data_IF_167499109533
#
_entry.id   IF_167499109533
#
_cell.length_a   1.000
_cell.length_b   1.000
_cell.length_c   1.000
_cell.angle_alpha   90.00
_cell.angle_beta   90.00
_cell.angle_gamma   90.00
#
_symmetry.space_group_name_H-M   'P 1'
#
loop_
_entity.id
_entity.type
_entity.pdbx_description
1 polymer ?
#
# COMPACT_ATOMS: atom_id res chain seq x y z
N UNK A 1 -28.75 -16.66 -7.35
CA UNK A 1 -27.49 -15.88 -6.50
C UNK A 1 -27.92 -14.69 -7.30
N UNK A 2 -28.83 -13.44 -6.48
CA UNK A 2 -28.90 -12.35 -7.09
C UNK A 2 -27.27 -11.29 -7.75
N UNK A 3 -27.40 -10.87 -9.13
CA UNK A 3 -26.53 -10.00 -9.95
C UNK A 3 -25.67 -9.61 -9.03
N UNK A 4 -26.33 -8.71 -8.08
CA UNK A 4 -25.45 -7.49 -7.02
C UNK A 4 -24.56 -8.70 -6.17
N UNK A 5 -25.33 -9.69 -5.62
CA UNK A 5 -23.83 -10.80 -4.93
C UNK A 5 -23.05 -11.26 -5.61
N UNK A 6 -22.91 -11.60 -6.79
CA UNK A 6 -22.05 -11.95 -7.46
C UNK A 6 -20.44 -11.05 -7.93
N UNK A 7 -21.48 -9.47 -7.70
CA UNK A 7 -20.42 -8.74 -8.15
C UNK A 7 -19.91 -8.27 -6.76
N UNK A 8 -20.41 -8.39 -5.62
CA UNK A 8 -19.64 -8.37 -4.40
C UNK A 8 -18.73 -8.91 -4.03
N UNK A 9 -18.86 -10.47 -4.37
CA UNK A 9 -18.05 -11.36 -4.27
C UNK A 9 -16.73 -11.26 -5.41
N UNK A 10 -17.20 -10.84 -6.33
CA UNK A 10 -15.67 -10.22 -7.34
C UNK A 10 -15.10 -8.97 -6.63
N UNK A 11 -15.29 -8.30 -6.29
CA UNK A 11 -15.21 -7.04 -5.65
C UNK A 11 -14.09 -7.79 -4.46
N UNK A 12 -14.79 -8.51 -3.46
CA UNK A 12 -14.30 -8.89 -2.49
C UNK A 12 -12.85 -9.99 -2.20
N UNK A 13 -12.96 -10.81 -3.31
CA UNK A 13 -12.01 -11.41 -3.31
C UNK A 13 -10.68 -10.74 -3.92
N UNK A 14 -10.83 -9.91 -5.15
CA UNK A 14 -10.27 -8.85 -5.72
C UNK A 14 -9.08 -8.32 -3.86
N UNK A 15 -10.11 -7.68 -3.65
CA UNK A 15 -9.89 -6.99 -2.31
C UNK A 15 -8.95 -7.52 -0.72
N UNK A 16 -9.23 -8.90 -1.19
CA UNK A 16 -8.44 -9.91 -0.47
C UNK A 16 -7.47 -9.89 -0.35
N UNK A 17 -7.37 -10.05 -1.97
CA UNK A 17 -5.58 -11.58 -2.58
C UNK A 17 -5.14 -9.23 -2.37
N UNK A 18 -5.23 -8.28 -2.31
CA UNK A 18 -5.14 -7.42 -2.85
C UNK A 18 -4.26 -6.94 -0.89
N UNK A 19 -5.08 -7.01 -0.20
CA UNK A 19 -4.55 -6.71 1.05
C UNK A 19 -3.33 -7.70 1.43
N UNK A 20 -3.41 -9.25 1.22
CA UNK A 20 -2.67 -10.09 1.65
C UNK A 20 -1.01 -9.45 0.88
N UNK A 21 -1.31 -9.45 -0.68
CA UNK A 21 -0.17 -9.01 -0.81
C UNK A 21 0.72 -7.90 -0.56
N UNK A 22 -0.23 -6.53 -0.49
CA UNK A 22 0.07 -5.70 0.57
C UNK A 22 0.90 -5.16 2.02
N UNK A 23 0.40 -6.72 2.52
CA UNK A 23 0.59 -7.36 4.11
C UNK A 23 2.29 -7.98 3.51
N UNK A 24 1.99 -8.73 2.39
CA UNK A 24 3.57 -9.36 2.27
C UNK A 24 4.46 -8.76 2.11
N UNK A 25 4.29 -7.87 1.43
CA UNK A 25 5.33 -6.33 0.70
C UNK A 25 5.81 -5.81 1.66
N UNK A 26 4.80 -5.82 2.80
CA UNK A 26 5.33 -4.56 3.72
C UNK A 26 5.84 -4.93 4.51
N UNK A 27 5.58 -6.73 4.75
CA UNK A 27 6.76 -7.14 5.57
C UNK A 27 8.31 -7.31 4.91
N UNK A 28 8.03 -8.05 3.99
CA UNK A 28 8.96 -8.13 2.85
C UNK A 28 10.39 -7.34 2.90
N UNK A 29 9.61 -5.83 2.76
CA UNK A 29 10.40 -4.65 2.60
C UNK A 29 11.23 -4.12 3.66
N UNK A 30 10.15 -4.93 5.03
CA UNK A 30 10.79 -4.86 6.36
C UNK A 30 12.15 -5.21 6.86
N UNK A 31 12.34 -6.68 6.44
CA UNK A 31 13.44 -7.87 6.02
C UNK A 31 14.22 -7.22 5.83
N UNK A 32 14.34 -6.41 4.44
CA UNK A 32 15.18 -6.24 3.44
C UNK A 32 15.91 -4.87 4.09
N UNK A 33 15.41 -3.72 4.35
CA UNK A 33 15.82 -2.60 5.43
C UNK A 33 16.58 -3.25 6.27
N UNK A 34 16.01 -4.33 7.19
CA UNK A 34 16.73 -4.97 8.37
C UNK A 34 18.26 -5.54 8.00
N UNK A 35 17.89 -6.38 6.75
CA UNK A 35 19.24 -6.79 5.98
C UNK A 35 20.47 -6.36 5.56
N UNK A 36 20.17 -4.95 5.20
CA UNK A 36 20.63 -3.87 4.58
C UNK A 36 21.43 -2.87 5.55
N UNK A 37 20.51 -2.66 6.79
CA UNK A 37 21.26 -1.57 7.66
C UNK A 37 21.54 -2.49 9.14
N UNK A 38 21.17 -3.57 9.25
CA UNK A 38 21.78 -3.83 10.60
C UNK A 38 21.66 -3.37 11.71
N UNK A 39 20.36 -2.65 12.00
CA UNK A 39 19.89 -1.90 12.86
C UNK A 39 18.44 -2.08 12.64
N UNK A 40 17.63 -2.65 14.09
CA UNK A 40 16.74 -2.27 14.48
C UNK A 40 15.65 -0.96 14.96
N UNK A 41 16.63 -0.17 14.78
CA UNK A 41 15.79 1.49 14.87
C UNK A 41 15.59 1.81 13.48
N UNK A 42 16.09 1.53 12.37
CA UNK A 42 16.05 2.05 11.08
C UNK A 42 14.84 1.18 10.75
N UNK A 43 14.61 0.00 10.84
CA UNK A 43 13.42 -0.50 10.45
C UNK A 43 12.65 0.21 11.10
N UNK A 44 12.45 -0.01 12.18
CA UNK A 44 11.16 1.03 12.61
C UNK A 44 10.10 1.95 12.56
N UNK A 45 11.70 2.66 12.23
CA UNK A 45 11.84 4.62 11.70
C UNK A 45 10.97 4.43 10.33
N UNK A 46 11.44 3.37 9.89
CA UNK A 46 11.05 3.36 8.03
C UNK A 46 9.53 2.77 8.23
N UNK A 47 9.07 1.46 8.86
CA UNK A 47 8.34 0.64 9.34
C UNK A 47 6.65 2.14 10.32
N UNK A 48 7.31 2.96 10.64
CA UNK A 48 6.46 3.96 11.58
C UNK A 48 6.37 5.31 10.43
N UNK A 49 7.27 5.58 9.80
CA UNK A 49 7.08 6.07 8.43
C UNK A 49 5.79 5.90 6.92
N UNK A 50 5.93 4.28 7.03
CA UNK A 50 5.46 3.58 6.32
C UNK A 50 3.64 3.70 6.88
N UNK A 51 2.95 3.71 8.00
CA UNK A 51 1.84 3.69 8.86
C UNK A 51 1.24 5.40 8.68
N UNK A 52 2.47 6.35 8.86
CA UNK A 52 2.20 8.13 8.82
C UNK A 52 1.26 8.79 8.15
N UNK A 53 1.12 8.26 7.02
CA UNK A 53 0.53 8.39 5.88
C UNK A 53 -0.96 8.01 6.17
N UNK A 54 -1.36 6.40 6.31
CA UNK A 54 -2.43 5.79 6.87
C UNK A 54 -3.10 6.38 7.74
N UNK A 55 -2.58 7.47 8.80
CA UNK A 55 -2.97 8.07 9.65
C UNK A 55 -3.17 9.21 9.43
N UNK A 56 -2.30 9.97 8.68
CA UNK A 56 -2.88 11.18 7.84
C UNK A 56 -4.04 11.72 7.22
N UNK A 57 -4.28 10.61 6.28
CA UNK A 57 -5.56 10.70 5.20
C UNK A 57 -6.14 9.58 5.67
N UNK A 58 -6.84 8.90 6.99
CA UNK A 58 -7.69 8.20 7.02
C UNK A 58 -8.92 9.16 7.29
N UNK A 59 -8.86 10.42 7.96
CA UNK A 59 -9.70 11.34 8.23
C UNK A 59 -10.22 11.79 7.48
N UNK A 60 -9.31 12.26 6.25
CA UNK A 60 -9.76 13.35 4.96
C UNK A 60 -10.56 12.18 4.14
N UNK A 61 -10.20 10.82 4.08
CA UNK A 61 -10.63 9.67 2.94
C UNK A 61 -12.06 9.41 3.15
N UNK A 62 -12.17 9.33 4.45
CA UNK A 62 -13.35 9.21 5.14
C UNK A 62 -14.48 10.24 4.92
N UNK A 63 -14.11 11.59 4.97
CA UNK A 63 -15.33 13.00 4.08
C UNK A 63 -14.91 13.01 2.89
N UNK A 64 -14.25 12.66 2.12
CA UNK A 64 -14.27 12.22 0.97
C UNK A 64 -15.11 11.36 0.21
N UNK A 65 -15.05 9.97 0.87
CA UNK A 65 -16.14 8.94 1.03
C UNK A 65 -17.38 9.15 1.26
N UNK A 66 -17.89 10.11 1.54
CA UNK A 66 -18.93 10.51 2.36
C UNK A 66 -19.73 11.23 1.07
N UNK A 67 -18.86 12.47 0.43
CA UNK A 67 -18.62 13.69 -0.63
C UNK A 67 -18.91 12.95 -2.09
N UNK A 68 -18.38 12.12 -2.32
CA UNK A 68 -17.99 11.41 -3.73
C UNK A 68 -18.43 10.16 -3.56
N UNK A 69 -18.82 10.03 -4.98
CA UNK A 69 -19.21 8.65 -5.64
C UNK A 69 -17.60 7.23 -5.42
N UNK A 70 -18.07 6.37 -4.27
CA UNK A 70 -17.36 5.56 -4.42
C UNK A 70 -16.52 4.38 -4.61
N UNK A 71 -17.12 4.28 -5.54
CA UNK A 71 -16.61 3.62 -6.91
C UNK A 71 -15.15 4.21 -7.64
N UNK A 72 -15.54 5.34 -7.34
CA UNK A 72 -14.32 6.53 -8.15
C UNK A 72 -13.84 7.14 -7.14
N UNK A 73 -13.37 6.86 -6.08
CA UNK A 73 -12.30 6.85 -4.98
C UNK A 73 -11.94 5.05 -5.04
N UNK A 74 -12.73 4.04 -4.79
CA UNK A 74 -12.14 2.98 -4.61
C UNK A 74 -11.02 2.51 -6.30
N UNK A 75 -11.82 2.82 -7.55
CA UNK A 75 -11.20 3.06 -8.41
C UNK A 75 -9.11 3.79 -8.68
N UNK A 76 -9.24 5.14 -7.98
CA UNK A 76 -8.28 6.15 -7.43
C UNK A 76 -7.49 5.30 -6.51
N UNK A 77 -7.95 5.29 -5.52
CA UNK A 77 -7.18 4.63 -4.45
C UNK A 77 -6.78 3.25 -4.52
N UNK A 78 -6.94 2.07 -5.41
CA UNK A 78 -6.34 0.92 -5.62
C UNK A 78 -5.52 1.13 -6.94
N UNK A 79 -5.44 1.95 -7.95
CA UNK A 79 -4.58 2.43 -8.87
C UNK A 79 -3.84 3.18 -8.20
N UNK A 80 -3.76 4.48 -7.66
CA UNK A 80 -2.53 4.92 -6.93
C UNK A 80 -1.79 3.79 -6.35
N UNK A 81 -2.22 2.74 -5.49
CA UNK A 81 -1.68 2.02 -5.08
C UNK A 81 -0.93 0.90 -5.67
N UNK A 82 -1.51 0.26 -6.50
CA UNK A 82 -0.84 -0.90 -7.85
C UNK A 82 0.68 0.36 -8.44
N UNK A 83 0.17 1.32 -8.46
CA UNK A 83 1.59 2.69 -9.15
C UNK A 83 2.45 2.67 -8.25
N UNK A 84 2.30 2.99 -6.73
CA UNK A 84 3.41 2.57 -6.01
C UNK A 84 4.19 1.43 -5.86
N UNK A 85 3.36 0.32 -5.46
CA UNK A 85 3.58 -1.10 -5.90
C UNK A 85 4.89 -1.38 -7.13
N UNK A 86 4.74 -0.89 -8.66
CA UNK A 86 5.13 -0.81 -9.61
C UNK A 86 6.74 -0.34 -10.05
N UNK A 87 6.44 1.08 -9.15
CA UNK A 87 7.15 1.87 -8.71
C UNK A 87 8.32 1.41 -7.71
N UNK A 88 8.03 0.94 -6.71
CA UNK A 88 8.90 0.30 -5.95
C UNK A 88 9.57 -1.12 -6.89
N UNK A 89 8.96 -1.75 -7.28
CA UNK A 89 9.66 -2.74 -8.11
C UNK A 89 10.80 -2.62 -9.06
N UNK A 90 10.05 -0.79 -9.97
CA UNK A 90 11.15 -0.74 -10.76
C UNK A 90 12.69 -0.19 -10.29
N UNK A 91 12.09 0.58 -8.71
CA UNK A 91 13.32 0.84 -8.57
C UNK A 91 14.43 -0.37 -7.90
N UNK A 92 13.49 -1.42 -7.60
CA UNK A 92 14.70 -2.78 -6.94
C UNK A 92 15.58 -3.13 -8.36
N UNK A 93 14.85 -3.32 -9.19
CA UNK A 93 15.50 -3.70 -10.68
C UNK A 93 16.63 -2.85 -10.54
N UNK A 94 16.95 -1.36 -10.70
CA UNK A 94 17.73 -0.84 -10.87
C UNK A 94 18.95 -1.13 -9.59
N UNK A 95 18.66 -2.11 -8.63
CA UNK A 95 20.27 -1.79 -7.87
C UNK A 95 20.22 -1.03 -6.43
N UNK A 96 19.98 0.32 -6.67
CA UNK A 96 20.20 1.05 -5.86
C UNK A 96 19.22 2.01 -5.04
N UNK A 97 18.35 1.05 -4.73
CA UNK A 97 17.44 1.42 -3.67
C UNK A 97 17.65 1.56 -2.16
N UNK A 98 17.51 3.44 -2.40
CA UNK A 98 18.28 4.16 -1.18
C UNK A 98 16.59 4.18 -0.30
N UNK A 99 16.87 4.05 1.31
CA UNK A 99 15.82 4.03 2.13
C UNK A 99 14.61 4.93 1.96
N UNK A 100 14.83 6.30 1.29
CA UNK A 100 13.96 6.78 0.98
C UNK A 100 13.45 6.88 0.24
N UNK A 101 13.92 6.05 -0.91
CA UNK A 101 12.71 5.62 -2.10
C UNK A 101 11.55 4.65 -1.90
N UNK A 102 12.12 3.85 -0.51
CA UNK A 102 11.43 3.03 -0.38
C UNK A 102 10.08 3.08 0.33
N UNK A 103 10.56 4.16 1.30
CA UNK A 103 9.71 5.07 2.46
C UNK A 103 8.60 5.89 1.33
N UNK A 104 8.83 6.46 0.18
CA UNK A 104 8.67 6.95 -0.99
C UNK A 104 7.29 6.49 -1.87
N UNK A 105 7.51 5.25 -2.01
CA UNK A 105 6.81 4.56 -2.92
C UNK A 105 5.84 3.64 -2.05
N UNK A 106 5.86 3.28 -1.06
CA UNK A 106 5.43 2.50 0.13
C UNK A 106 3.72 3.14 0.37
N UNK A 107 3.73 4.60 -0.28
CA UNK A 107 2.35 5.10 0.23
C UNK A 107 1.46 5.74 -1.74
#
# INVERSE_FOLDING_TARGET
>A
MSSGMKKFLLLWIGELISSIGGGLTSFGLGVYVFQKTGSAAGMALVTLLGFLPTLLFTVPAGVLADRYDRRVLMMIGDGCSGLGILYIFLCMLHGEANLVQICIGVF
#
